data_IF_367443651465
#
_entry.id   IF_367443651465
#
_cell.length_a   1.000
_cell.length_b   1.000
_cell.length_c   1.000
_cell.angle_alpha   90.00
_cell.angle_beta   90.00
_cell.angle_gamma   90.00
#
_symmetry.space_group_name_H-M   'P 1'
#
loop_
_entity.id
_entity.type
_entity.pdbx_description
1 polymer ?
#
# COMPACT_ATOMS: atom_id res chain seq x y z
N UNK A 1 -1.60 6.35 0.24
CA UNK A 1 -1.19 5.62 -0.58
C UNK A 1 -1.03 5.70 -1.08
N UNK A 2 -3.68 4.58 -1.59
CA UNK A 2 -3.79 3.90 -2.52
C UNK A 2 -3.80 5.23 -3.87
N UNK A 3 -3.70 5.93 -4.09
CA UNK A 3 -3.22 6.79 -5.34
C UNK A 3 -2.28 6.81 -5.67
N UNK A 4 -1.10 7.17 -4.78
CA UNK A 4 -0.09 6.48 -5.20
C UNK A 4 0.41 5.39 -6.08
N UNK A 5 -0.36 4.26 -5.55
CA UNK A 5 -0.17 2.82 -5.82
C UNK A 5 -0.91 3.31 -7.29
N UNK A 6 -2.16 3.53 -7.52
CA UNK A 6 -2.74 4.46 -8.54
C UNK A 6 -1.66 5.13 -10.18
N UNK A 7 -0.83 5.61 -9.66
CA UNK A 7 -0.19 6.30 -10.07
C UNK A 7 1.26 5.90 -10.51
N UNK A 8 1.68 4.78 -9.77
CA UNK A 8 2.18 3.75 -10.53
C UNK A 8 2.31 3.15 -11.27
N UNK A 9 0.60 2.56 -10.82
CA UNK A 9 0.00 1.25 -11.58
C UNK A 9 -0.21 2.15 -13.41
N UNK A 10 -0.78 3.18 -13.48
CA UNK A 10 -0.64 4.16 -14.59
C UNK A 10 0.75 4.26 -15.22
N UNK A 11 1.86 4.59 -14.45
CA UNK A 11 3.08 4.51 -15.34
C UNK A 11 3.66 3.28 -15.75
N UNK A 12 3.00 2.17 -15.18
CA UNK A 12 3.21 0.91 -16.39
C UNK A 12 2.51 0.62 -17.08
N UNK A 13 1.82 0.90 -17.75
CA UNK A 13 0.51 0.66 -18.61
C UNK A 13 0.37 1.92 -19.79
N UNK A 14 0.17 1.82 -20.82
CA UNK A 14 -0.24 3.01 -21.68
C UNK A 14 -1.85 2.86 -22.00
N UNK A 15 -2.14 1.42 -21.90
CA UNK A 15 -3.86 1.16 -21.51
C UNK A 15 -4.43 1.89 -20.48
N UNK A 16 -5.23 2.69 -20.07
CA UNK A 16 -6.37 3.32 -18.89
C UNK A 16 -6.87 2.28 -18.61
N UNK A 17 -7.40 1.28 -19.35
CA UNK A 17 -8.55 0.01 -19.15
C UNK A 17 -6.98 -0.85 -17.89
N UNK A 18 -6.40 -1.24 -18.60
CA UNK A 18 -5.28 -2.33 -17.82
C UNK A 18 -5.00 -1.27 -16.33
N UNK A 19 -3.99 -0.67 -16.56
CA UNK A 19 -3.57 0.45 -15.70
C UNK A 19 -4.88 0.79 -14.00
N UNK A 20 -5.98 0.96 -14.58
CA UNK A 20 -7.30 1.05 -13.85
C UNK A 20 -7.49 -0.40 -12.86
N UNK A 21 -6.98 -1.86 -13.66
CA UNK A 21 -7.45 -2.95 -13.28
C UNK A 21 -6.40 -3.32 -12.17
N UNK A 22 -5.03 -3.00 -12.68
CA UNK A 22 -4.00 -3.64 -11.93
C UNK A 22 -4.05 -2.34 -10.24
N UNK A 23 -4.50 -1.45 -11.01
CA UNK A 23 -4.29 -0.47 -9.21
C UNK A 23 -4.97 -1.04 -8.63
N UNK A 24 -6.61 -1.39 -9.13
CA UNK A 24 -7.48 -2.14 -8.31
C UNK A 24 -6.83 -3.89 -7.98
N UNK A 25 -6.50 -4.30 -8.20
CA UNK A 25 -5.60 -5.49 -7.83
C UNK A 25 -4.70 -5.35 -6.82
N UNK A 26 -3.86 -4.31 -7.03
CA UNK A 26 -2.84 -3.83 -5.75
C UNK A 26 -3.27 -3.35 -4.84
N UNK A 27 -4.64 -2.24 -4.85
CA UNK A 27 -5.28 -1.99 -3.79
C UNK A 27 -6.04 -3.66 -3.07
N UNK A 28 -6.73 -4.22 -3.76
CA UNK A 28 -7.63 -5.50 -2.76
C UNK A 28 -6.21 -6.08 -2.15
N UNK A 29 -5.69 -6.87 -3.65
CA UNK A 29 -4.59 -7.24 -2.86
C UNK A 29 -3.40 -6.83 -1.58
N UNK A 30 -3.17 -5.49 -1.04
CA UNK A 30 -3.07 -4.93 0.05
C UNK A 30 -3.93 -4.82 0.81
N UNK A 31 -5.08 -4.56 0.90
CA UNK A 31 -6.57 -4.74 1.73
C UNK A 31 -6.22 -5.97 2.26
N UNK A 32 -6.62 -7.19 1.13
CA UNK A 32 -6.68 -9.10 1.41
C UNK A 32 -5.85 -9.63 2.28
N UNK A 33 -4.35 -9.48 1.50
CA UNK A 33 -3.56 -10.10 2.36
C UNK A 33 -2.55 -10.11 3.29
N UNK A 34 -2.75 -8.57 3.61
CA UNK A 34 -2.37 -8.15 4.85
C UNK A 34 -3.61 -8.79 5.98
N UNK A 35 -4.33 -8.39 5.94
CA UNK A 35 -5.47 -8.70 6.56
C UNK A 35 -5.65 -10.77 7.40
N UNK A 36 -4.97 -11.24 5.94
CA UNK A 36 -4.95 -12.79 6.15
C UNK A 36 -3.61 -13.23 6.62
N UNK A 37 -2.81 -12.61 6.74
CA UNK A 37 -1.41 -12.94 6.71
C UNK A 37 -1.54 -12.77 8.81
N UNK A 38 -1.84 -11.46 9.20
CA UNK A 38 -2.05 -11.15 10.61
C UNK A 38 -2.86 -12.27 11.27
N UNK A 39 -3.85 -12.71 10.42
CA UNK A 39 -5.00 -13.92 11.48
C UNK A 39 -4.34 -15.09 11.02
N UNK A 40 -2.99 -15.63 10.62
CA UNK A 40 -2.39 -16.69 10.27
C UNK A 40 -1.22 -16.57 10.84
N UNK A 41 -0.59 -15.61 11.42
CA UNK A 41 0.80 -15.30 12.01
C UNK A 41 0.80 -14.95 13.55
N UNK A 42 1.48 -16.65 14.29
CA UNK A 42 1.13 -16.24 15.75
C UNK A 42 2.83 -16.13 16.13
N UNK A 43 3.22 -15.64 16.88
CA UNK A 43 4.57 -14.54 17.42
C UNK A 43 5.19 -13.88 16.73
N UNK A 44 6.47 -13.42 16.46
CA UNK A 44 7.19 -12.30 16.71
C UNK A 44 6.90 -11.86 14.89
N UNK A 45 6.71 -12.98 14.16
CA UNK A 45 6.05 -12.55 12.67
C UNK A 45 4.76 -12.25 12.59
N UNK A 46 4.21 -12.36 13.72
CA UNK A 46 2.82 -12.21 13.94
C UNK A 46 2.55 -10.18 14.23
N UNK A 47 3.17 -9.87 14.93
CA UNK A 47 3.62 -8.40 15.64
C UNK A 47 3.92 -7.82 14.50
N UNK A 48 4.91 -8.17 13.68
CA UNK A 48 5.77 -7.36 12.61
C UNK A 48 4.72 -7.35 11.98
N UNK A 49 3.90 -8.15 11.62
CA UNK A 49 2.47 -8.52 10.42
C UNK A 49 1.86 -7.91 10.81
N UNK A 50 1.43 -7.08 11.80
CA UNK A 50 0.18 -6.72 12.60
C UNK A 50 0.77 -5.32 12.47
N UNK A 51 1.66 -4.99 13.05
CA UNK A 51 2.72 -3.46 12.81
C UNK A 51 2.63 -2.97 11.09
N UNK A 52 2.81 -4.22 10.24
CA UNK A 52 2.83 -3.44 8.48
C UNK A 52 1.05 -3.81 8.10
N UNK A 53 0.23 -4.32 8.77
CA UNK A 53 -1.58 -4.61 8.54
C UNK A 53 -2.01 -2.98 8.30
N UNK A 54 -2.26 -2.68 6.89
CA UNK A 54 -2.72 -1.45 6.80
C UNK A 54 -4.25 -1.55 7.55
N UNK A 55 -4.93 -2.65 7.85
CA UNK A 55 -6.43 -2.77 8.38
C UNK A 55 -6.19 -2.78 9.46
N UNK A 56 -5.01 -2.76 10.45
CA UNK A 56 -4.61 -2.05 12.50
C UNK A 56 -4.76 -0.64 12.25
N UNK A 57 -3.44 -0.09 11.49
CA UNK A 57 -3.61 1.19 11.30
C UNK A 57 -4.87 1.81 11.06
N UNK A 58 -5.43 1.35 9.79
CA UNK A 58 -6.47 2.33 9.43
C UNK A 58 -7.36 2.20 10.95
N UNK A 59 -7.59 1.11 11.33
CA UNK A 59 -8.67 0.92 12.61
C UNK A 59 -8.32 1.67 13.81
N UNK A 60 -7.06 1.98 13.93
CA UNK A 60 -6.76 2.93 15.11
C UNK A 60 -6.67 4.41 14.57
N UNK A 61 -6.48 4.29 13.60
CA UNK A 61 -7.22 5.95 13.00
C UNK A 61 -8.56 5.80 13.27
N UNK A 62 -9.08 5.19 12.71
CA UNK A 62 -10.56 5.64 12.53
C UNK A 62 -11.25 5.63 14.37
N UNK A 63 -10.50 4.45 15.07
CA UNK A 63 -10.89 4.76 16.58
C UNK A 63 -10.33 6.27 17.07
N UNK A 64 -9.74 7.53 16.48
CA UNK A 64 -9.09 8.58 17.04
C UNK A 64 -7.64 8.36 17.21
N UNK A 65 -7.07 7.17 17.51
CA UNK A 65 -5.45 7.14 17.94
C UNK A 65 -5.00 7.37 16.50
N UNK A 66 -4.41 8.51 16.61
CA UNK A 66 -3.50 8.73 15.58
C UNK A 66 -1.87 8.41 15.99
N UNK A 67 -1.39 7.44 15.79
CA UNK A 67 0.03 7.07 16.30
C UNK A 67 1.10 7.76 15.04
N UNK A 68 2.29 7.89 15.26
CA UNK A 68 3.53 8.40 14.39
C UNK A 68 3.60 7.68 13.90
N UNK A 69 3.96 6.28 14.00
CA UNK A 69 4.40 5.43 13.04
C UNK A 69 3.34 4.85 12.07
N UNK A 70 2.03 5.28 12.23
CA UNK A 70 1.07 5.02 11.38
C UNK A 70 1.13 5.95 10.07
N UNK A 71 1.23 7.06 10.73
CA UNK A 71 1.62 8.35 9.80
C UNK A 71 3.20 7.72 8.45
N UNK A 72 3.65 7.60 9.22
CA UNK A 72 5.26 7.24 8.62
C UNK A 72 5.14 5.66 7.97
N UNK A 73 4.41 5.11 8.40
CA UNK A 73 3.68 3.94 7.58
C UNK A 73 3.24 4.33 6.24
N UNK A 74 2.16 5.10 6.37
CA UNK A 74 1.60 5.67 4.95
C UNK A 74 2.49 6.08 4.42
N UNK A 75 3.07 7.03 4.65
CA UNK A 75 3.72 8.33 4.26
C UNK A 75 5.32 7.53 3.45
N UNK A 76 5.48 6.44 3.98
CA UNK A 76 6.64 5.56 3.15
C UNK A 76 6.29 4.80 2.24
N UNK A 77 4.64 4.41 2.05
CA UNK A 77 4.20 3.80 0.99
C UNK A 77 4.32 4.65 -0.02
N UNK A 78 3.95 5.89 -0.08
CA UNK A 78 3.19 7.14 -0.87
C UNK A 78 4.80 7.68 -1.51
N UNK A 79 6.17 7.62 -0.40
CA UNK A 79 7.11 7.94 -1.50
C UNK A 79 7.62 6.87 -2.15
N UNK A 80 7.52 5.86 -2.26
CA UNK A 80 7.96 4.55 -2.66
C UNK A 80 7.00 4.32 -3.79
N UNK A 81 5.89 4.72 -3.67
CA UNK A 81 5.03 4.52 -4.93
C UNK A 81 5.33 5.86 -6.29
N UNK A 82 5.48 6.86 -5.47
CA UNK A 82 5.95 8.22 -6.41
C UNK A 82 7.25 7.82 -7.26
N UNK A 83 8.32 7.58 -5.95
CA UNK A 83 9.31 7.23 -6.69
C UNK A 83 9.67 6.41 -7.53
N UNK A 84 9.11 5.29 -7.96
CA UNK A 84 8.84 4.32 -8.17
C UNK A 84 8.20 4.21 -9.91
N UNK A 85 7.03 5.26 -9.54
CA UNK A 85 6.62 5.64 -10.93
C UNK A 85 7.50 6.90 -11.59
N UNK A 86 8.06 8.01 -10.79
CA UNK A 86 8.65 8.63 -11.51
C UNK A 86 10.15 7.88 -12.06
N UNK A 87 10.91 6.67 -11.78
CA UNK A 87 11.59 5.88 -12.04
C UNK A 87 11.36 5.14 -13.27
N UNK A 88 10.14 4.98 -13.56
CA UNK A 88 9.71 4.00 -14.77
C UNK A 88 9.00 5.20 -15.84
N UNK A 89 8.26 6.48 -15.48
CA UNK A 89 8.24 7.13 -16.18
C UNK A 89 9.68 7.81 -17.32
N UNK A 90 10.61 7.86 -16.29
CA UNK A 90 11.88 8.28 -16.73
C UNK A 90 12.67 7.42 -17.56
N UNK A 91 12.73 5.87 -17.39
CA UNK A 91 12.92 5.20 -18.32
C UNK A 91 12.21 4.70 -19.44
N UNK A 92 10.96 5.25 -19.53
CA UNK A 92 9.91 5.47 -21.05
C UNK A 92 10.27 6.97 -21.78
N UNK A 93 11.13 7.83 -21.34
CA UNK A 93 11.57 8.99 -22.13
C UNK A 93 12.91 8.62 -22.60
#
# INVERSE_FOLDING_TARGET
AYIAIGIFASSLTKNQIAAFILALLIGVCFHFLFGMIAATSSGWVGEIFQDLSLTNHYDSISRGVIDTKDIFYFLSIVFIGLVLSEFMVSKRA
#
